data_IF_779493487089
#
_entry.id   IF_779493487089
#
_cell.length_a   1.000
_cell.length_b   1.000
_cell.length_c   1.000
_cell.angle_alpha   90.00
_cell.angle_beta   90.00
_cell.angle_gamma   90.00
#
_symmetry.space_group_name_H-M   'P 1'
#
loop_
_entity.id
_entity.type
_entity.pdbx_description
1 polymer ?
#
# COMPACT_ATOMS: atom_id res chain seq x y z
N UNK A 1 15.80 -4.13 25.65
CA UNK A 1 15.72 -5.37 24.97
C UNK A 1 15.08 -6.42 26.18
N UNK A 2 14.33 -7.42 25.15
CA UNK A 2 13.91 -8.46 25.42
C UNK A 2 14.90 -9.47 24.27
N UNK A 3 15.07 -10.50 24.64
CA UNK A 3 15.92 -11.25 24.25
C UNK A 3 15.28 -12.92 24.25
N UNK A 4 14.40 -13.51 23.40
CA UNK A 4 13.23 -14.49 23.84
C UNK A 4 14.22 -15.76 24.06
N UNK A 5 15.21 -16.08 23.62
CA UNK A 5 16.04 -17.38 24.01
C UNK A 5 16.63 -17.04 25.54
N UNK A 6 17.13 -16.00 26.00
CA UNK A 6 17.41 -15.55 28.07
C UNK A 6 16.17 -15.63 28.34
N UNK A 7 15.50 -15.17 27.75
CA UNK A 7 13.78 -15.15 28.89
C UNK A 7 13.40 -16.37 29.27
N UNK A 8 13.86 -17.58 28.54
CA UNK A 8 13.76 -18.72 28.43
C UNK A 8 12.16 -19.06 27.55
N UNK A 9 11.60 -18.39 26.42
CA UNK A 9 10.51 -18.87 25.74
C UNK A 9 11.17 -19.07 24.29
N UNK A 10 12.48 -19.90 24.28
CA UNK A 10 12.70 -20.34 23.25
C UNK A 10 12.68 -22.05 23.47
N UNK A 11 11.65 -22.48 23.24
CA UNK A 11 11.38 -23.92 24.15
C UNK A 11 10.66 -24.71 22.93
N UNK A 12 10.39 -24.41 22.08
CA UNK A 12 9.77 -25.08 20.89
C UNK A 12 8.33 -24.80 20.52
N UNK A 13 7.92 -23.77 21.10
CA UNK A 13 6.39 -23.64 20.73
C UNK A 13 6.33 -21.92 20.53
N UNK A 14 5.32 -22.10 19.62
CA UNK A 14 5.03 -20.37 19.28
C UNK A 14 4.74 -19.74 20.58
N UNK A 15 5.68 -18.42 20.21
CA UNK A 15 5.37 -17.62 20.80
C UNK A 15 4.42 -16.13 20.57
N UNK A 16 3.62 -15.65 21.72
CA UNK A 16 2.99 -14.01 20.99
C UNK A 16 3.59 -13.20 21.72
N UNK A 17 4.47 -11.77 21.00
CA UNK A 17 4.92 -10.98 21.92
C UNK A 17 4.06 -9.73 21.85
N UNK A 18 3.61 -9.17 22.87
CA UNK A 18 2.79 -8.29 22.54
C UNK A 18 3.37 -6.89 23.14
N UNK A 19 3.37 -5.77 22.29
CA UNK A 19 3.61 -4.71 22.35
C UNK A 19 3.47 -3.35 22.90
N UNK A 20 3.08 -2.69 23.60
CA UNK A 20 1.67 -1.96 23.66
C UNK A 20 1.75 -0.78 25.08
N UNK A 21 1.09 -0.07 25.39
CA UNK A 21 1.24 0.95 26.42
C UNK A 21 -0.33 0.67 27.49
N UNK A 22 0.28 0.68 28.14
CA UNK A 22 -1.15 0.51 29.69
C UNK A 22 -2.49 1.38 29.39
N UNK A 23 -3.25 1.88 29.60
CA UNK A 23 -4.38 2.43 29.79
C UNK A 23 -4.21 3.67 29.76
N UNK A 24 -3.42 4.54 30.70
CA UNK A 24 -2.47 5.63 30.54
C UNK A 24 -1.86 6.32 29.45
N UNK A 25 -1.00 5.36 29.24
CA UNK A 25 -0.36 5.89 28.14
C UNK A 25 0.87 5.85 28.69
N UNK A 26 1.05 5.90 29.88
CA UNK A 26 2.00 6.23 30.93
C UNK A 26 3.16 5.00 30.83
N UNK A 27 3.20 3.70 30.97
CA UNK A 27 4.02 3.05 30.77
C UNK A 27 4.09 1.69 29.78
N UNK A 28 5.22 1.36 29.12
CA UNK A 28 5.42 0.49 28.33
C UNK A 28 5.45 -0.86 28.85
N UNK A 29 3.77 -1.81 28.02
CA UNK A 29 3.63 -3.27 28.57
C UNK A 29 4.50 -4.33 27.30
N UNK A 30 4.92 -4.97 28.09
CA UNK A 30 5.42 -6.30 27.47
C UNK A 30 4.66 -7.55 27.39
N UNK A 31 4.61 -8.18 27.01
CA UNK A 31 3.50 -9.68 26.98
C UNK A 31 4.20 -10.49 26.45
N UNK A 32 4.59 -11.47 27.00
CA UNK A 32 4.66 -12.77 26.21
C UNK A 32 3.20 -13.86 26.60
N UNK A 33 2.57 -14.72 25.39
CA UNK A 33 1.98 -15.88 25.38
C UNK A 33 0.58 -14.90 26.54
N UNK A 34 0.29 -13.63 26.41
CA UNK A 34 -0.85 -13.22 27.72
C UNK A 34 -0.18 -12.60 28.86
N UNK A 35 1.02 -13.16 29.07
CA UNK A 35 1.95 -13.24 30.72
C UNK A 35 2.77 -12.03 30.79
N UNK A 36 2.27 -11.02 31.51
CA UNK A 36 3.50 -9.65 31.16
C UNK A 36 4.28 -9.68 31.93
N UNK A 37 5.56 -9.45 31.30
CA UNK A 37 6.62 -9.64 32.01
C UNK A 37 7.41 -8.43 31.90
N UNK A 38 7.28 -7.67 31.60
CA UNK A 38 7.96 -6.22 31.52
C UNK A 38 7.04 -5.00 31.84
N UNK A 39 6.89 -3.82 33.04
CA UNK A 39 6.40 -2.96 32.88
C UNK A 39 7.40 -1.54 33.31
N UNK A 40 7.59 -0.63 32.33
CA UNK A 40 8.05 0.50 32.44
C UNK A 40 7.56 1.88 32.65
N UNK A 41 7.75 2.90 33.13
CA UNK A 41 7.69 4.30 32.85
C UNK A 41 8.47 4.43 31.35
N UNK A 42 7.49 4.75 30.44
CA UNK A 42 7.64 5.38 28.90
C UNK A 42 8.29 6.46 28.78
N UNK A 43 8.87 7.42 29.52
CA UNK A 43 9.61 8.57 29.32
C UNK A 43 11.05 7.94 29.36
N UNK A 44 11.42 6.79 30.21
CA UNK A 44 12.42 6.37 31.30
C UNK A 44 12.90 5.34 29.90
N UNK A 45 12.23 4.90 28.86
CA UNK A 45 12.94 4.12 28.27
C UNK A 45 13.33 5.06 26.95
N UNK A 46 14.35 5.22 26.25
CA UNK A 46 15.30 5.68 25.19
C UNK A 46 14.77 4.99 23.38
N UNK A 47 14.56 3.74 24.09
CA UNK A 47 14.81 2.30 22.84
C UNK A 47 14.18 1.70 22.82
N UNK A 48 13.52 0.60 22.16
CA UNK A 48 13.15 -0.97 22.27
C UNK A 48 13.68 -2.13 21.39
N UNK A 49 14.08 -3.08 22.02
CA UNK A 49 14.65 -3.87 21.20
C UNK A 49 14.12 -5.40 21.39
N UNK A 50 13.66 -6.11 20.36
CA UNK A 50 13.00 -7.84 20.92
C UNK A 50 14.20 -8.50 19.76
N UNK A 51 14.82 -9.45 20.68
CA UNK A 51 15.39 -10.78 20.04
C UNK A 51 14.73 -11.73 20.01
N UNK A 52 14.47 -12.20 18.74
CA UNK A 52 13.49 -13.57 18.62
C UNK A 52 14.58 -14.87 19.34
N UNK A 53 13.55 -16.11 19.10
CA UNK A 53 14.27 -17.38 19.54
C UNK A 53 14.72 -18.09 17.96
N UNK A 54 13.95 -19.65 18.29
CA UNK A 54 14.63 -20.15 16.95
C UNK A 54 13.19 -20.90 16.61
N UNK A 55 12.04 -20.87 17.49
CA UNK A 55 10.97 -21.41 17.08
C UNK A 55 10.11 -20.20 16.27
N UNK A 56 8.94 -20.33 16.12
CA UNK A 56 7.89 -19.03 15.39
C UNK A 56 7.47 -18.01 16.53
N UNK A 57 7.80 -17.25 15.92
CA UNK A 57 7.22 -15.58 17.26
C UNK A 57 7.17 -14.45 16.30
N UNK A 58 5.15 -14.37 16.80
CA UNK A 58 4.41 -13.66 16.67
C UNK A 58 4.45 -11.93 17.10
N UNK A 59 5.07 -10.98 16.73
CA UNK A 59 5.11 -10.41 17.09
C UNK A 59 3.55 -9.01 17.11
N UNK A 60 2.88 -8.93 18.21
CA UNK A 60 2.10 -7.93 17.72
C UNK A 60 2.66 -6.15 18.72
N UNK A 61 2.61 -5.09 17.75
CA UNK A 61 2.20 -3.90 18.28
C UNK A 61 0.34 -3.62 18.60
N UNK A 62 -0.17 -3.40 19.34
CA UNK A 62 -1.20 -2.77 20.09
C UNK A 62 -1.69 -1.86 20.31
N UNK A 63 -2.38 -1.00 19.34
CA UNK A 63 -2.97 0.16 20.25
C UNK A 63 -4.03 0.28 21.36
N UNK A 64 -3.36 1.08 22.19
CA UNK A 64 -4.80 1.14 23.69
C UNK A 64 -5.19 2.23 23.36
N UNK A 65 -5.83 3.13 24.39
CA UNK A 65 -7.12 3.89 24.82
C UNK A 65 -5.78 5.05 25.73
N UNK A 66 -4.15 4.12 25.74
CA UNK A 66 -2.75 5.31 25.67
C UNK A 66 -2.41 5.28 24.95
N UNK A 67 -2.91 4.75 23.38
CA UNK A 67 -1.99 5.28 22.27
C UNK A 67 -1.12 4.30 21.90
N UNK A 68 -0.55 4.21 20.74
CA UNK A 68 1.29 3.55 20.84
C UNK A 68 2.11 4.09 21.37
N UNK A 69 3.28 3.43 21.82
CA UNK A 69 4.45 3.36 22.20
C UNK A 69 5.03 4.11 21.48
N UNK A 70 5.78 5.65 21.80
CA UNK A 70 7.10 6.13 21.09
C UNK A 70 8.01 6.40 22.12
N UNK A 71 8.89 6.73 21.27
CA UNK A 71 10.31 6.38 21.75
C UNK A 71 11.65 7.45 21.36
N UNK A 72 11.96 8.24 22.07
CA UNK A 72 12.65 9.69 21.77
C UNK A 72 14.31 9.49 21.79
N UNK A 73 14.57 8.01 21.31
CA UNK A 73 15.90 7.38 20.95
C UNK A 73 16.13 7.19 20.13
N UNK A 74 17.29 6.59 18.94
CA UNK A 74 17.17 6.30 18.10
C UNK A 74 18.03 5.04 17.75
N UNK A 75 17.09 4.00 17.55
CA UNK A 75 17.66 1.77 18.25
C UNK A 75 19.00 2.19 16.39
N UNK A 76 18.99 2.69 15.56
CA UNK A 76 19.88 3.13 14.61
C UNK A 76 21.23 3.00 15.41
N UNK A 77 21.59 4.54 16.25
CA UNK A 77 21.97 4.24 17.07
C UNK A 77 22.72 3.35 17.60
N UNK A 78 22.49 2.59 18.20
CA UNK A 78 22.68 1.54 18.66
C UNK A 78 23.34 0.17 18.10
N UNK A 79 24.36 -0.06 18.20
CA UNK A 79 25.23 -0.75 17.43
C UNK A 79 24.40 -2.68 17.38
N UNK A 80 23.21 -2.14 17.40
CA UNK A 80 22.24 -3.75 18.16
C UNK A 80 20.75 -4.15 17.28
N UNK A 81 21.83 -3.95 15.57
CA UNK A 81 20.59 -4.52 15.00
C UNK A 81 19.29 -3.29 14.17
N UNK A 82 18.94 -2.16 14.39
CA UNK A 82 18.51 -1.01 14.35
C UNK A 82 18.74 -0.49 13.19
N UNK A 83 17.85 -0.46 11.53
CA UNK A 83 18.04 0.30 10.72
C UNK A 83 17.37 1.14 9.75
N UNK A 84 17.59 1.62 8.80
CA UNK A 84 16.79 2.60 7.96
C UNK A 84 17.01 2.15 6.79
N UNK A 85 15.98 2.58 5.61
CA UNK A 85 16.32 2.77 4.89
C UNK A 85 15.88 4.07 3.72
N UNK A 86 16.83 3.83 2.17
CA UNK A 86 17.07 5.03 1.89
C UNK A 86 15.28 5.70 1.87
N UNK A 87 14.08 5.08 1.24
CA UNK A 87 12.84 5.05 1.46
C UNK A 87 12.44 5.80 2.64
N UNK A 88 13.05 5.22 3.84
CA UNK A 88 12.50 5.82 5.11
C UNK A 88 13.16 7.56 5.07
N UNK A 89 14.17 7.88 4.66
CA UNK A 89 14.78 9.26 4.70
C UNK A 89 13.53 9.77 3.64
N UNK A 90 13.17 9.78 2.54
CA UNK A 90 12.65 10.83 1.65
C UNK A 90 11.10 10.52 1.95
N UNK A 91 10.47 9.56 2.51
CA UNK A 91 8.69 9.86 2.86
C UNK A 91 8.89 10.19 4.26
N UNK A 92 9.93 9.54 5.10
CA UNK A 92 9.49 10.22 6.80
C UNK A 92 10.46 11.48 7.26
N UNK A 93 11.82 11.49 6.53
CA UNK A 93 12.12 12.47 6.92
C UNK A 93 12.36 13.98 6.41
N UNK A 94 12.22 13.72 4.86
CA UNK A 94 11.76 14.96 3.76
C UNK A 94 10.42 15.23 3.39
N UNK A 95 9.43 13.74 3.86
CA UNK A 95 8.01 14.59 3.49
C UNK A 95 7.55 14.81 4.98
N UNK A 96 8.54 15.10 6.43
CA UNK A 96 7.91 15.44 7.28
C UNK A 96 6.46 14.08 7.84
N UNK A 97 6.78 12.79 7.29
CA UNK A 97 5.42 12.12 7.80
C UNK A 97 6.67 10.71 9.16
N UNK A 98 6.68 11.19 10.46
CA UNK A 98 6.93 10.31 11.16
C UNK A 98 7.97 11.03 12.51
N UNK A 99 8.60 10.38 13.50
CA UNK A 99 9.43 10.83 13.87
C UNK A 99 10.84 10.56 13.32
N UNK A 100 12.02 11.10 13.01
CA UNK A 100 12.91 11.35 12.08
C UNK A 100 13.92 10.25 12.58
N UNK A 101 13.23 9.00 13.73
CA UNK A 101 14.42 8.34 14.32
C UNK A 101 13.36 6.86 14.72
N UNK A 102 13.95 5.57 14.43
CA UNK A 102 13.60 4.27 14.57
C UNK A 102 13.81 4.70 16.31
N UNK A 103 12.70 3.94 16.80
CA UNK A 103 12.18 4.47 18.10
C UNK A 103 12.35 2.69 18.47
N UNK A 104 12.32 1.47 17.79
CA UNK A 104 12.53 0.14 18.09
C UNK A 104 12.61 -0.48 17.18
N UNK A 105 13.61 -1.84 17.26
CA UNK A 105 13.88 -2.87 16.38
C UNK A 105 13.53 -4.28 17.06
N UNK A 106 13.21 -5.11 15.78
CA UNK A 106 12.68 -6.72 16.25
C UNK A 106 13.59 -7.61 15.10
N UNK A 107 14.16 -8.54 15.49
CA UNK A 107 15.10 -9.38 14.88
C UNK A 107 14.46 -10.82 15.34
N UNK A 108 13.97 -11.59 14.24
CA UNK A 108 13.45 -12.24 13.91
C UNK A 108 14.28 -13.82 14.41
N UNK A 109 15.63 -13.92 14.02
CA UNK A 109 16.18 -15.09 14.35
C UNK A 109 15.14 -16.18 13.37
N UNK A 110 15.53 -17.54 13.82
CA UNK A 110 15.16 -18.97 13.49
C UNK A 110 13.53 -18.43 13.70
N UNK A 111 13.02 -19.88 12.98
CA UNK A 111 11.31 -20.11 12.92
C UNK A 111 10.75 -19.38 11.90
N UNK A 112 9.16 -19.31 11.66
CA UNK A 112 8.31 -18.62 11.31
C UNK A 112 7.73 -17.60 11.79
N UNK A 113 8.20 -16.14 11.60
CA UNK A 113 8.03 -15.03 12.55
C UNK A 113 6.98 -14.08 11.92
N UNK A 114 6.26 -13.59 12.76
CA UNK A 114 5.35 -12.82 12.09
C UNK A 114 5.14 -11.45 12.67
N UNK A 115 4.98 -10.61 12.03
CA UNK A 115 3.85 -9.29 12.22
C UNK A 115 2.71 -8.41 12.27
N UNK A 116 2.38 -8.50 13.36
CA UNK A 116 1.08 -7.87 13.36
C UNK A 116 0.81 -6.12 14.17
N UNK A 117 -0.16 -5.55 13.18
CA UNK A 117 -0.37 -4.44 13.62
C UNK A 117 -1.70 -4.37 13.95
N UNK A 118 -2.13 -4.08 14.99
CA UNK A 118 -3.40 -4.03 15.60
C UNK A 118 -4.33 -2.27 16.15
N UNK A 119 -4.26 -1.28 15.44
CA UNK A 119 -4.67 -0.16 15.58
C UNK A 119 -6.26 -0.25 15.59
N UNK A 120 -6.68 0.87 16.56
CA UNK A 120 -8.14 1.06 17.57
C UNK A 120 -8.41 2.69 16.83
N UNK A 121 -7.72 3.50 16.46
CA UNK A 121 -8.18 4.66 15.67
C UNK A 121 -7.51 4.92 14.35
N UNK A 122 -7.99 5.19 13.67
CA UNK A 122 -7.34 6.36 12.20
C UNK A 122 -6.19 6.54 12.05
N UNK A 123 -4.93 5.53 11.98
CA UNK A 123 -3.99 5.88 11.35
C UNK A 123 -2.99 6.24 10.22
N UNK A 124 -2.00 6.95 9.61
CA UNK A 124 -1.42 6.52 8.56
C UNK A 124 -0.16 5.37 8.51
N UNK A 125 -0.18 4.57 8.12
CA UNK A 125 0.77 3.37 7.99
C UNK A 125 1.92 3.58 6.61
N UNK A 126 3.01 3.19 6.92
CA UNK A 126 3.75 3.13 5.85
C UNK A 126 4.59 2.17 6.04
N UNK A 127 4.76 1.31 5.19
CA UNK A 127 5.55 -0.13 4.94
C UNK A 127 6.21 -0.01 3.72
N UNK A 128 8.03 -0.12 4.17
CA UNK A 128 9.40 0.78 3.49
C UNK A 128 10.12 -1.10 3.49
N UNK A 129 9.47 -1.99 2.25
CA UNK A 129 10.52 -3.02 2.55
C UNK A 129 12.11 -2.61 2.56
N UNK A 130 12.90 -3.54 2.29
CA UNK A 130 14.38 -3.45 2.21
C UNK A 130 15.02 -4.74 1.88
N UNK A 131 16.47 -4.10 1.69
CA UNK A 131 17.17 -5.41 1.27
C UNK A 131 18.45 -5.86 2.31
N UNK A 132 18.29 -5.00 3.53
CA UNK A 132 19.27 -4.90 4.32
C UNK A 132 19.22 -6.84 5.18
N UNK A 133 18.23 -7.36 5.17
CA UNK A 133 18.34 -8.58 5.82
C UNK A 133 17.00 -9.29 4.87
N UNK A 134 16.92 -10.63 5.11
CA UNK A 134 16.04 -11.27 4.99
C UNK A 134 14.63 -11.11 5.29
N UNK A 135 13.43 -10.85 4.73
CA UNK A 135 12.14 -10.23 5.43
C UNK A 135 12.41 -8.97 6.13
N UNK A 136 12.90 -7.71 5.91
CA UNK A 136 13.34 -7.05 6.60
C UNK A 136 12.59 -5.39 6.04
N UNK A 137 12.16 -4.78 6.86
CA UNK A 137 12.47 -3.32 6.52
C UNK A 137 11.81 -2.27 7.79
N UNK A 138 11.18 -1.14 6.91
CA UNK A 138 10.58 0.05 8.45
C UNK A 138 9.06 0.06 7.93
N UNK A 139 8.43 0.15 9.39
CA UNK A 139 7.27 0.18 9.22
C UNK A 139 7.47 2.09 10.29
N UNK A 140 6.28 2.65 9.66
CA UNK A 140 5.80 4.16 10.43
C UNK A 140 4.56 4.55 10.52
N UNK A 141 4.01 4.84 11.61
CA UNK A 141 2.74 5.02 12.15
C UNK A 141 2.27 6.21 12.53
N UNK A 142 2.01 7.19 11.79
CA UNK A 142 1.37 8.17 12.45
C UNK A 142 -0.32 8.95 12.62
N UNK A 143 -0.33 10.03 13.13
CA UNK A 143 -1.46 10.07 13.40
C UNK A 143 -2.04 11.34 12.48
N UNK A 144 -1.61 11.61 11.68
CA UNK A 144 -2.06 12.81 10.35
C UNK A 144 -1.57 14.35 10.77
N UNK A 145 -0.81 14.21 12.11
CA UNK A 145 -0.50 15.94 12.30
C UNK A 145 0.48 15.74 11.91
N UNK A 146 1.19 14.97 11.23
CA UNK A 146 2.47 15.06 10.80
C UNK A 146 3.77 14.38 11.48
N UNK A 147 3.52 14.02 12.96
CA UNK A 147 4.10 13.80 14.12
C UNK A 147 3.85 12.30 14.02
N UNK A 148 4.44 11.17 13.41
CA UNK A 148 4.66 9.94 13.71
C UNK A 148 5.10 9.37 15.25
N UNK A 149 3.82 8.43 15.53
CA UNK A 149 3.87 8.02 16.91
C UNK A 149 4.99 7.19 17.09
N UNK A 150 5.13 6.42 16.17
CA UNK A 150 6.37 5.06 15.89
C UNK A 150 6.85 5.03 14.75
N UNK A 151 8.02 4.63 14.76
CA UNK A 151 8.95 3.84 13.78
C UNK A 151 9.86 3.03 14.22
N UNK A 152 9.62 1.41 13.02
CA UNK A 152 10.22 0.76 14.10
C UNK A 152 10.97 -0.09 12.75
N UNK A 153 11.86 -0.70 12.71
CA UNK A 153 12.66 -1.61 12.09
C UNK A 153 12.50 -2.51 12.19
N UNK A 154 12.56 -4.08 11.19
CA UNK A 154 12.69 -5.60 11.77
C UNK A 154 13.64 -6.64 10.69
N UNK A 155 13.74 -7.43 11.25
CA UNK A 155 14.40 -8.39 10.32
C UNK A 155 14.00 -9.97 10.27
N UNK A 156 13.19 -10.14 9.51
CA UNK A 156 12.92 -11.97 9.33
C UNK A 156 11.82 -11.64 10.40
N UNK A 157 11.03 -11.03 9.51
CA UNK A 157 9.59 -11.28 9.62
C UNK A 157 8.95 -11.51 8.85
N UNK A 158 7.70 -12.74 8.68
CA UNK A 158 7.23 -12.55 7.08
C UNK A 158 5.73 -13.71 7.76
N UNK A 159 4.64 -13.35 7.52
CA UNK A 159 3.81 -12.01 6.79
C UNK A 159 4.28 -10.96 7.86
N UNK A 160 3.44 -9.94 6.73
CA UNK A 160 3.27 -8.70 7.52
C UNK A 160 1.58 -8.56 7.77
N UNK A 161 1.82 -8.08 9.17
CA UNK A 161 -0.43 -8.01 8.90
C UNK A 161 -0.50 -6.55 9.60
N UNK A 162 -1.73 -5.79 8.68
CA UNK A 162 -1.64 -3.99 9.73
C UNK A 162 -3.19 -4.32 9.68
N UNK A 163 -3.90 -4.31 10.73
CA UNK A 163 -5.29 -3.62 10.75
C UNK A 163 -5.64 -2.31 11.53
N UNK A 164 -5.95 -1.34 10.03
CA UNK A 164 -6.48 -0.31 10.61
C UNK A 164 -7.54 -0.06 11.19
N UNK A 165 -7.46 0.89 12.53
CA UNK A 165 -8.84 1.62 13.08
C UNK A 165 -9.89 2.07 12.95
N UNK A 166 -10.35 2.04 11.55
CA UNK A 166 -10.81 2.50 11.09
C UNK A 166 -11.05 3.63 9.70
N UNK A 167 -10.06 4.05 9.13
CA UNK A 167 -9.92 5.04 8.13
C UNK A 167 -8.44 5.49 8.64
N UNK A 168 -7.73 6.60 7.59
CA UNK A 168 -6.48 6.51 7.38
C UNK A 168 -5.45 6.24 6.33
N UNK A 169 -4.41 6.19 6.03
CA UNK A 169 -3.79 5.68 4.75
C UNK A 169 -2.90 4.72 5.31
N UNK A 170 -3.07 3.80 4.12
CA UNK A 170 -1.64 2.54 3.62
C UNK A 170 -1.12 3.35 2.79
N UNK A 171 0.12 3.35 3.33
CA UNK A 171 1.37 3.62 1.95
C UNK A 171 2.35 2.12 2.06
N UNK A 172 2.59 1.53 0.74
CA UNK A 172 3.36 0.37 0.79
C UNK A 172 4.04 0.70 -0.44
N UNK A 173 5.44 1.13 0.17
CA UNK A 173 6.39 1.85 -0.97
C UNK A 173 7.37 0.55 -1.00
N UNK A 174 7.63 0.18 -2.60
CA UNK A 174 8.80 -0.69 -3.04
C UNK A 174 10.19 -0.39 -3.41
N UNK A 175 10.43 1.06 -2.97
CA UNK A 175 11.52 1.97 -3.92
C UNK A 175 12.76 1.06 -3.39
N UNK A 176 12.93 0.41 -2.10
CA UNK A 176 13.77 -0.02 -1.89
C UNK A 176 14.35 -1.21 -1.93
N UNK A 177 13.98 -1.97 -2.81
CA UNK A 177 13.81 -3.04 -3.73
C UNK A 177 13.56 -3.14 -5.06
N UNK A 178 14.77 -2.91 -5.49
CA UNK A 178 14.75 -2.50 -6.89
C UNK A 178 14.72 -4.06 -7.61
N UNK A 179 14.43 -4.94 -6.94
CA UNK A 179 14.11 -6.74 -7.65
C UNK A 179 12.72 -6.96 -7.79
N UNK A 180 11.74 -5.96 -7.07
CA UNK A 180 9.96 -6.27 -7.37
C UNK A 180 10.08 -5.62 -8.67
N UNK A 181 9.47 -6.27 -9.74
CA UNK A 181 8.64 -6.10 -11.17
C UNK A 181 7.30 -6.25 -11.07
N UNK A 182 6.64 -6.88 -10.23
CA UNK A 182 5.28 -7.07 -10.16
C UNK A 182 4.68 -6.69 -9.00
N UNK A 183 3.92 -5.79 -8.16
CA UNK A 183 3.17 -6.10 -7.47
C UNK A 183 1.64 -5.89 -7.48
N UNK A 184 1.17 -6.75 -6.61
CA UNK A 184 -0.32 -7.25 -7.07
C UNK A 184 -1.19 -6.91 -5.54
N UNK A 185 -2.60 -6.56 -6.30
CA UNK A 185 -3.65 -6.08 -4.63
C UNK A 185 -4.81 -6.93 -5.30
N UNK A 186 -5.16 -7.81 -3.84
CA UNK A 186 -6.37 -8.70 -3.90
C UNK A 186 -6.80 -9.07 -2.88
N UNK A 187 -8.32 -9.39 -2.91
CA UNK A 187 -9.04 -9.60 -1.56
C UNK A 187 -8.16 -11.00 -1.62
N UNK A 188 -7.93 -10.91 0.19
CA UNK A 188 -7.53 -12.05 1.02
C UNK A 188 -8.38 -12.25 2.04
N UNK A 189 -9.26 -13.77 1.95
CA UNK A 189 -9.93 -13.67 3.41
C UNK A 189 -11.44 -14.16 3.36
N UNK A 190 -12.26 -14.17 3.81
CA UNK A 190 -13.41 -14.39 3.39
C UNK A 190 -14.14 -13.24 3.16
N UNK A 191 -15.02 -13.53 2.07
CA UNK A 191 -15.81 -12.71 1.41
C UNK A 191 -16.65 -11.62 2.60
N UNK A 192 -16.47 -10.30 2.08
CA UNK A 192 -17.23 -8.96 3.14
C UNK A 192 -16.45 -8.61 4.40
N UNK A 193 -15.39 -9.40 4.89
CA UNK A 193 -14.62 -9.21 5.82
C UNK A 193 -13.69 -7.90 6.00
N UNK A 194 -12.98 -7.86 4.56
CA UNK A 194 -12.56 -6.14 4.17
C UNK A 194 -10.75 -6.21 4.53
N UNK A 195 -10.58 -7.51 4.68
CA UNK A 195 -9.19 -8.15 4.35
C UNK A 195 -8.49 -8.33 2.87
N UNK A 196 -7.80 -7.57 2.56
CA UNK A 196 -7.00 -7.44 1.27
C UNK A 196 -5.43 -7.66 1.54
N UNK A 197 -4.88 -8.01 0.51
CA UNK A 197 -3.32 -8.26 0.04
C UNK A 197 -2.70 -6.86 -0.56
N UNK A 198 -1.56 -7.30 -0.25
CA UNK A 198 -0.32 -6.12 -1.53
C UNK A 198 0.62 -7.63 -1.13
N UNK A 199 0.84 -7.88 -2.14
CA UNK A 199 2.19 -9.04 -2.93
C UNK A 199 3.06 -8.74 -3.69
N UNK A 200 4.45 -8.62 -3.39
CA UNK A 200 5.41 -8.34 -4.29
C UNK A 200 6.23 -9.36 -4.62
N UNK A 201 6.36 -9.66 -6.06
CA UNK A 201 6.90 -10.89 -7.10
C UNK A 201 8.38 -11.11 -6.25
N UNK A 202 9.17 -10.07 -5.70
CA UNK A 202 10.87 -10.20 -5.11
C UNK A 202 10.94 -10.62 -3.62
N UNK A 203 12.12 -11.55 -3.71
CA UNK A 203 12.16 -12.22 -2.30
C UNK A 203 12.29 -11.17 -1.15
N UNK A 204 12.38 -10.34 -1.40
CA UNK A 204 12.86 -9.07 -0.21
C UNK A 204 11.50 -8.08 0.19
N UNK A 205 10.21 -8.35 -0.40
CA UNK A 205 9.55 -7.72 -0.23
C UNK A 205 8.54 -9.01 0.26
N UNK A 206 7.81 -8.33 1.50
CA UNK A 206 6.93 -9.07 2.56
C UNK A 206 5.85 -8.87 2.24
N UNK A 207 4.72 -10.21 1.63
CA UNK A 207 3.52 -10.14 1.63
C UNK A 207 2.92 -9.09 2.94
N UNK A 208 1.53 -8.06 2.49
CA UNK A 208 1.13 -7.11 3.88
C UNK A 208 -0.28 -7.57 3.47
N UNK A 209 -0.97 -7.87 4.69
CA UNK A 209 -2.43 -8.31 4.38
C UNK A 209 -2.92 -7.24 5.22
N UNK A 210 -3.78 -6.36 5.11
CA UNK A 210 -4.50 -5.15 5.25
C UNK A 210 -6.33 -5.26 5.53
N UNK A 211 -6.38 -4.72 6.13
CA UNK A 211 -8.29 -4.12 6.39
C UNK A 211 -8.00 -2.40 7.38
N UNK A 212 -9.05 -2.12 6.95
CA UNK A 212 -9.46 -1.13 8.44
C UNK A 212 -8.86 0.44 7.64
N UNK A 213 -8.61 0.47 6.71
CA UNK A 213 -7.83 1.51 6.13
C UNK A 213 -8.87 2.42 5.08
N UNK A 214 -9.19 3.87 4.96
CA UNK A 214 -9.42 4.57 4.57
C UNK A 214 -9.20 4.85 2.69
N UNK A 215 -7.68 4.92 2.74
CA UNK A 215 -7.04 4.70 1.41
C UNK A 215 -5.97 3.51 1.70
N UNK A 216 -5.65 3.27 0.41
CA UNK A 216 -4.50 2.55 0.17
C UNK A 216 -3.44 3.29 -0.99
N UNK A 217 -2.53 2.84 -0.98
CA UNK A 217 -1.19 3.74 -1.47
C UNK A 217 -0.36 2.69 -2.33
N UNK A 218 0.27 2.28 -3.37
CA UNK A 218 1.54 1.56 -3.59
C UNK A 218 2.26 1.72 -4.05
N UNK A 219 3.43 1.87 -4.19
CA UNK A 219 4.44 2.94 -5.07
C UNK A 219 5.06 1.63 -5.53
N UNK A 220 5.82 1.69 -6.78
CA UNK A 220 6.72 0.60 -7.42
C UNK A 220 8.17 1.14 -6.67
N UNK A 221 9.24 0.36 -7.51
CA UNK A 221 10.22 0.87 -7.30
C UNK A 221 11.35 1.40 -8.42
N UNK A 222 12.59 1.59 -9.00
CA UNK A 222 12.84 2.08 -10.08
C UNK A 222 13.47 1.29 -11.11
N UNK A 223 12.34 0.41 -11.22
CA UNK A 223 12.40 -0.46 -12.38
C UNK A 223 10.88 -0.05 -13.09
N UNK A 224 11.25 -0.82 -14.27
CA UNK A 224 9.75 -1.34 -15.21
C UNK A 224 8.97 -2.47 -14.01
N UNK A 225 7.79 -1.89 -14.11
CA UNK A 225 6.76 -2.48 -12.97
C UNK A 225 5.43 -2.79 -13.34
N UNK A 226 5.12 -3.93 -12.88
CA UNK A 226 3.47 -3.74 -13.15
C UNK A 226 3.01 -4.06 -11.54
N UNK A 227 2.33 -2.91 -11.25
CA UNK A 227 0.86 -2.54 -10.58
C UNK A 227 -0.14 -3.41 -10.51
N UNK A 228 -1.12 -4.41 -10.07
CA UNK A 228 -1.94 -4.78 -10.85
C UNK A 228 -2.98 -5.54 -9.42
N UNK A 229 -4.07 -4.63 -9.85
CA UNK A 229 -5.00 -4.47 -8.99
C UNK A 229 -6.33 -4.88 -9.46
N UNK A 230 -6.48 -6.60 -8.75
CA UNK A 230 -7.35 -7.54 -9.18
C UNK A 230 -8.91 -7.30 -8.76
N UNK A 231 -8.85 -6.99 -7.57
CA UNK A 231 -10.01 -7.10 -6.55
C UNK A 231 -9.76 -6.89 -5.12
N UNK A 232 -10.56 -5.76 -4.55
CA UNK A 232 -10.76 -5.67 -3.42
C UNK A 232 -12.21 -6.04 -2.68
N UNK A 233 -11.80 -6.62 -0.97
CA UNK A 233 -12.75 -6.72 -0.21
C UNK A 233 -13.05 -5.78 0.85
N UNK A 234 -14.38 -4.82 0.10
CA UNK A 234 -14.82 -3.79 0.96
C UNK A 234 -15.95 -4.13 1.49
N UNK A 235 -15.73 -4.95 2.66
CA UNK A 235 -16.89 -5.10 3.61
C UNK A 235 -17.96 -4.26 4.34
N UNK A 236 -18.59 -4.73 4.64
CA UNK A 236 -19.56 -3.51 5.29
C UNK A 236 -18.89 -3.24 6.58
N UNK A 237 -18.78 -1.68 6.48
CA UNK A 237 -17.81 -1.22 7.45
C UNK A 237 -16.46 -1.13 7.23
N UNK A 238 -15.55 -1.57 6.12
CA UNK A 238 -14.59 -1.01 5.40
C UNK A 238 -14.78 0.79 5.32
N UNK A 239 -13.49 0.90 5.98
CA UNK A 239 -13.53 2.54 5.32
C UNK A 239 -12.75 2.83 3.78
N UNK A 240 -12.78 1.64 3.63
CA UNK A 240 -11.67 1.72 1.92
C UNK A 240 -12.37 2.45 1.40
N UNK A 241 -12.06 3.42 0.67
CA UNK A 241 -12.74 4.38 -0.32
C UNK A 241 -11.78 5.38 -1.54
N UNK A 242 -10.49 4.71 -1.37
CA UNK A 242 -9.26 5.33 -2.53
C UNK A 242 -8.42 4.19 -2.59
N UNK A 243 -8.03 3.91 -4.01
CA UNK A 243 -6.77 3.17 -3.89
C UNK A 243 -5.78 4.22 -4.55
N UNK A 244 -4.68 4.33 -4.57
CA UNK A 244 -3.22 4.89 -5.19
C UNK A 244 -2.34 4.34 -5.90
N UNK A 245 -2.28 4.09 -7.16
CA UNK A 245 -1.13 2.92 -7.58
C UNK A 245 -0.13 4.02 -8.44
N UNK A 246 1.49 3.84 -8.16
CA UNK A 246 2.28 4.94 -8.59
C UNK A 246 3.51 3.91 -9.29
N UNK A 247 3.95 3.85 -10.21
CA UNK A 247 4.74 3.16 -11.07
C UNK A 247 6.03 3.77 -10.37
N UNK A 248 6.25 4.85 -10.29
CA UNK A 248 7.46 5.90 -9.43
C UNK A 248 8.08 5.20 -8.36
N UNK A 249 9.39 5.88 -8.06
CA UNK A 249 9.82 5.71 -7.03
C UNK A 249 9.73 6.64 -6.07
N UNK A 250 10.49 6.83 -4.48
CA UNK A 250 9.94 7.31 -3.20
C UNK A 250 10.43 9.23 -3.72
N UNK A 251 11.59 8.93 -4.82
CA UNK A 251 12.14 10.40 -5.17
C UNK A 251 11.72 11.04 -6.08
N UNK A 252 10.69 10.40 -6.99
CA UNK A 252 10.12 11.07 -8.19
C UNK A 252 11.24 11.15 -9.51
N UNK A 253 11.79 9.72 -9.22
CA UNK A 253 13.02 9.79 -10.64
C UNK A 253 13.08 8.65 -11.25
N UNK A 254 12.24 7.67 -11.27
CA UNK A 254 11.80 6.76 -12.09
C UNK A 254 11.44 7.04 -13.53
N UNK A 255 12.01 6.69 -14.55
CA UNK A 255 11.74 6.98 -16.27
C UNK A 255 11.68 5.55 -16.91
N UNK A 256 10.96 4.42 -16.02
CA UNK A 256 10.94 3.21 -16.68
C UNK A 256 9.45 2.94 -17.13
N UNK A 257 9.27 1.93 -17.93
CA UNK A 257 8.06 1.77 -18.57
C UNK A 257 7.25 1.23 -17.62
N UNK A 258 6.34 1.83 -17.31
CA UNK A 258 5.56 1.09 -15.70
C UNK A 258 4.41 0.82 -16.75
N UNK A 259 3.43 -0.35 -16.02
CA UNK A 259 2.21 -0.78 -16.22
C UNK A 259 0.83 -1.22 -14.87
N UNK A 260 0.40 -0.15 -14.86
CA UNK A 260 -0.46 -0.23 -14.23
C UNK A 260 -2.33 -0.43 -14.37
N UNK A 261 -2.21 -1.61 -13.77
CA UNK A 261 -3.61 -2.52 -14.62
C UNK A 261 -4.65 -2.80 -12.88
N UNK A 262 -6.24 -2.24 -13.76
CA UNK A 262 -7.31 -2.18 -13.19
C UNK A 262 -8.06 -3.30 -13.22
N UNK A 263 -8.27 -4.57 -12.81
CA UNK A 263 -8.78 -5.48 -13.24
C UNK A 263 -10.74 -5.03 -12.81
N UNK A 264 -10.76 -4.93 -11.91
CA UNK A 264 -12.51 -4.72 -10.94
C UNK A 264 -11.98 -3.67 -9.90
N UNK A 265 -13.04 -2.91 -9.30
CA UNK A 265 -13.16 -1.94 -8.50
C UNK A 265 -14.91 -1.67 -8.10
N UNK A 266 -14.78 -1.96 -6.74
CA UNK A 266 -15.72 -2.05 -5.85
C UNK A 266 -16.55 -0.54 -6.19
N UNK A 267 -17.89 -0.63 -6.37
CA UNK A 267 -18.37 0.92 -6.71
C UNK A 267 -18.25 2.14 -5.71
N UNK A 268 -17.81 1.80 -4.77
CA UNK A 268 -17.50 2.68 -3.58
C UNK A 268 -15.85 3.18 -3.17
N UNK A 269 -15.29 2.42 -3.97
CA UNK A 269 -14.21 2.82 -4.08
C UNK A 269 -13.68 3.51 -5.72
N UNK A 270 -12.83 4.66 -5.54
CA UNK A 270 -12.05 5.24 -6.69
C UNK A 270 -10.33 4.79 -7.13
N UNK A 271 -10.16 4.96 -7.83
CA UNK A 271 -8.52 4.51 -8.21
C UNK A 271 -8.24 5.74 -8.53
N UNK A 272 -6.86 6.10 -8.41
CA UNK A 272 -6.08 6.98 -8.95
C UNK A 272 -4.99 5.96 -9.62
N UNK A 273 -4.31 6.32 -10.84
CA UNK A 273 -2.95 5.91 -11.55
C UNK A 273 -2.29 6.98 -11.95
N UNK A 274 -0.73 6.54 -11.27
CA UNK A 274 0.19 7.21 -11.77
C UNK A 274 1.42 6.79 -12.35
N UNK A 275 1.66 7.13 -13.62
CA UNK A 275 2.61 6.14 -14.24
C UNK A 275 4.28 6.85 -13.42
N UNK A 276 4.54 7.94 -13.58
CA UNK A 276 5.71 8.49 -12.93
C UNK A 276 6.57 9.46 -14.53
N UNK A 277 7.43 9.42 -14.59
CA UNK A 277 8.15 9.63 -16.01
C UNK A 277 8.01 8.18 -16.84
N UNK A 278 8.26 8.51 -17.86
CA UNK A 278 8.39 7.19 -19.11
C UNK A 278 7.43 6.57 -19.90
N UNK A 279 7.54 5.39 -20.33
CA UNK A 279 6.62 5.52 -21.24
C UNK A 279 5.29 4.30 -21.04
N UNK A 280 4.22 5.15 -19.98
CA UNK A 280 3.51 4.45 -19.34
C UNK A 280 2.06 3.67 -19.73
N UNK A 281 1.79 2.31 -19.49
CA UNK A 281 0.45 1.45 -19.84
C UNK A 281 -0.10 1.65 -18.60
N UNK A 282 -1.57 2.12 -19.01
CA UNK A 282 -2.87 2.34 -17.88
C UNK A 282 -3.69 1.26 -18.50
N UNK A 283 -4.04 0.01 -17.73
CA UNK A 283 -4.92 -0.83 -18.47
C UNK A 283 -5.70 -1.19 -17.50
N UNK A 284 -7.28 -1.06 -18.42
CA UNK A 284 -8.62 -1.09 -17.45
C UNK A 284 -9.13 -2.63 -18.41
N UNK A 285 -8.59 -3.97 -17.92
CA UNK A 285 -9.16 -5.41 -18.15
C UNK A 285 -9.32 -6.24 -17.27
N UNK A 286 -10.66 -6.67 -17.43
CA UNK A 286 -11.19 -7.66 -16.26
C UNK A 286 -10.59 -9.11 -16.59
N UNK A 287 -9.50 -9.15 -17.42
CA UNK A 287 -8.70 -10.55 -17.83
C UNK A 287 -7.21 -10.08 -18.25
N UNK A 288 -6.57 -9.63 -17.20
CA UNK A 288 -5.07 -9.94 -17.07
C UNK A 288 -4.58 -9.88 -18.48
N UNK A 289 -4.28 -8.95 -19.48
CA UNK A 289 -3.16 -8.73 -21.22
C UNK A 289 -4.14 -9.75 -21.65
N UNK A 290 -5.07 -10.17 -22.00
CA UNK A 290 -5.70 -11.07 -22.75
C UNK A 290 -6.30 -9.95 -23.83
N UNK A 291 -6.73 -10.25 -25.23
CA UNK A 291 -7.47 -10.24 -25.68
C UNK A 291 -8.62 -9.73 -26.15
N UNK A 292 -9.31 -10.27 -24.64
CA UNK A 292 -11.17 -10.57 -24.22
C UNK A 292 -10.91 -10.44 -22.81
N UNK A 293 -12.02 -9.69 -22.31
CA UNK A 293 -12.20 -9.28 -21.18
C UNK A 293 -13.32 -8.10 -20.81
N UNK A 294 -14.18 -7.74 -20.30
CA UNK A 294 -15.34 -6.37 -19.73
C UNK A 294 -14.98 -5.81 -18.70
N UNK A 295 -14.88 -4.50 -18.49
CA UNK A 295 -14.88 -3.61 -17.98
C UNK A 295 -15.58 -3.39 -16.43
N UNK A 296 -16.90 -4.02 -16.95
CA UNK A 296 -18.35 -4.50 -16.31
C UNK A 296 -18.26 -4.17 -15.07
N UNK A 297 -16.70 -5.47 -14.72
CA UNK A 297 -16.76 -5.45 -12.82
C UNK A 297 -16.22 -3.99 -11.99
N UNK A 298 -15.65 -3.40 -13.24
CA UNK A 298 -14.79 -1.81 -12.72
C UNK A 298 -16.10 -0.72 -12.27
N UNK A 299 -16.70 -1.19 -11.20
CA UNK A 299 -18.07 -0.05 -10.63
C UNK A 299 -17.21 1.17 -10.35
N UNK A 300 -16.12 1.05 -9.59
CA UNK A 300 -15.79 2.32 -9.38
C UNK A 300 -15.09 3.59 -10.14
N UNK A 301 -14.51 4.94 -10.09
CA UNK A 301 -13.88 5.80 -11.20
C UNK A 301 -12.62 5.51 -11.08
N UNK A 302 -12.50 5.43 -12.22
CA UNK A 302 -10.63 5.71 -12.99
C UNK A 302 -10.15 7.18 -13.24
N UNK A 303 -9.21 7.47 -12.44
CA UNK A 303 -8.43 8.86 -12.81
C UNK A 303 -6.85 8.01 -13.50
N UNK A 304 -6.95 8.27 -14.17
CA UNK A 304 -5.32 7.96 -15.17
C UNK A 304 -4.48 8.82 -15.38
N UNK A 305 -3.18 8.83 -15.23
CA UNK A 305 -2.46 10.31 -15.32
C UNK A 305 -2.95 11.39 -15.03
N UNK A 306 -3.00 11.59 -13.67
CA UNK A 306 -3.53 12.77 -13.19
C UNK A 306 -2.97 13.04 -11.63
N UNK A 307 -2.56 14.64 -11.88
CA UNK A 307 -1.99 14.95 -10.29
C UNK A 307 -2.87 15.16 -9.66
N UNK A 308 -4.27 15.19 -9.70
CA UNK A 308 -5.92 15.25 -8.52
C UNK A 308 -6.34 14.06 -8.64
N UNK A 309 -6.63 13.74 -7.27
CA UNK A 309 -7.11 11.94 -7.23
C UNK A 309 -8.67 12.30 -7.08
N UNK A 310 -9.74 10.96 -6.67
CA UNK A 310 -10.61 11.00 -6.73
C UNK A 310 -11.15 11.66 -5.08
N UNK A 311 -11.79 12.59 -4.58
CA UNK A 311 -12.33 12.88 -3.34
C UNK A 311 -11.18 12.71 -2.34
N UNK A 312 -10.31 13.38 -3.12
CA UNK A 312 -8.92 13.70 -2.40
C UNK A 312 -7.29 14.33 -2.42
N UNK A 313 -6.62 14.31 -2.00
CA UNK A 313 -5.38 15.21 -2.23
C UNK A 313 -4.38 14.14 -2.77
N UNK A 314 -3.81 13.66 -3.90
CA UNK A 314 -2.23 12.79 -4.07
C UNK A 314 -1.85 13.35 -2.63
N UNK A 315 -0.94 11.89 -1.96
CA UNK A 315 0.06 12.35 -0.92
C UNK A 315 1.10 13.19 -1.43
N UNK A 316 1.61 14.41 -0.63
CA UNK A 316 2.89 15.09 -1.24
C UNK A 316 3.91 13.81 -1.26
N UNK A 317 4.80 14.62 -2.95
CA UNK A 317 5.56 13.61 -3.49
C UNK A 317 5.70 12.06 -3.97
N UNK A 318 4.03 12.39 -4.48
CA UNK A 318 3.21 11.34 -5.39
C UNK A 318 3.04 12.33 -6.89
N UNK A 319 3.66 12.22 -8.18
CA UNK A 319 3.35 12.63 -8.89
C UNK A 319 3.05 12.33 -10.38
N UNK A 320 2.12 12.64 -11.04
CA UNK A 320 2.37 12.07 -12.71
C UNK A 320 2.92 13.27 -13.23
N UNK A 321 4.14 12.65 -13.93
CA UNK A 321 5.57 13.52 -14.55
C UNK A 321 4.88 13.25 -16.03
N UNK A 322 4.34 14.65 -16.62
CA UNK A 322 3.78 14.38 -18.05
C UNK A 322 5.24 13.94 -18.94
N UNK A 323 6.00 13.62 -19.12
CA UNK A 323 7.05 12.82 -19.91
C UNK A 323 6.94 11.67 -20.22
N UNK A 324 6.93 11.59 -21.85
CA UNK A 324 6.37 10.21 -22.03
C UNK A 324 5.31 9.56 -23.25
N UNK A 325 5.21 8.76 -23.15
CA UNK A 325 4.37 8.32 -24.43
C UNK A 325 3.45 7.18 -24.05
N UNK A 326 2.54 7.36 -23.21
CA UNK A 326 1.77 7.46 -22.32
C UNK A 326 0.46 6.76 -22.95
N UNK A 327 -0.18 5.20 -22.48
CA UNK A 327 -1.16 4.38 -23.26
C UNK A 327 -2.41 4.60 -22.39
N UNK A 328 -3.59 4.32 -22.77
CA UNK A 328 -4.83 4.24 -21.75
C UNK A 328 -5.28 2.96 -22.49
N UNK A 329 -5.42 1.91 -22.10
CA UNK A 329 -5.76 0.77 -22.79
C UNK A 329 -7.68 0.61 -21.93
N UNK A 330 -8.56 -0.05 -23.10
CA UNK A 330 -9.65 -0.38 -22.08
C UNK A 330 -10.31 -1.60 -22.82
N UNK A 331 -10.87 -2.48 -22.30
CA UNK A 331 -10.53 -4.14 -22.70
C UNK A 331 -11.91 -4.19 -22.51
N UNK A 332 -12.65 -4.10 -23.35
CA UNK A 332 -14.29 -4.94 -23.17
C UNK A 332 -14.76 -5.83 -24.66
N UNK A 333 -14.01 -6.82 -24.83
CA UNK A 333 -14.68 -7.50 -25.99
C UNK A 333 -15.31 -8.49 -25.97
N UNK A 334 -15.39 -9.02 -24.32
CA UNK A 334 -16.00 -10.28 -24.20
C UNK A 334 -17.30 -9.60 -23.71
N UNK A 335 -18.13 -8.19 -23.41
CA UNK A 335 -19.25 -7.97 -22.84
C UNK A 335 -20.09 -8.16 -23.78
N UNK A 336 -21.39 -9.07 -23.95
CA UNK A 336 -22.45 -8.70 -24.38
C UNK A 336 -23.62 -8.04 -24.44
N UNK A 337 -23.49 -7.43 -23.45
CA UNK A 337 -24.55 -6.36 -23.90
C UNK A 337 -24.06 -5.11 -24.67
N UNK A 338 -24.48 -3.65 -24.73
CA UNK A 338 -24.72 -2.69 -25.93
C UNK A 338 -24.31 -1.46 -24.92
N UNK A 339 -23.33 -0.63 -25.63
CA UNK A 339 -22.68 0.49 -24.95
C UNK A 339 -23.09 2.13 -25.90
N UNK A 340 -23.24 2.70 -24.68
CA UNK A 340 -23.02 4.07 -25.57
C UNK A 340 -21.78 5.01 -25.17
N UNK A 341 -20.77 4.89 -25.72
CA UNK A 341 -19.40 5.08 -25.34
C UNK A 341 -19.18 6.45 -25.85
N UNK A 342 -18.94 7.46 -24.65
CA UNK A 342 -18.80 8.67 -24.75
C UNK A 342 -17.27 9.16 -24.51
N UNK A 343 -16.72 9.71 -25.61
CA UNK A 343 -14.82 10.03 -25.37
C UNK A 343 -14.97 11.54 -25.69
N UNK A 344 -14.24 11.84 -24.89
CA UNK A 344 -13.92 13.90 -24.61
C UNK A 344 -12.51 13.67 -24.40
N UNK A 345 -12.04 14.64 -24.77
CA UNK A 345 -10.48 14.69 -24.48
C UNK A 345 -9.85 14.72 -23.33
N UNK A 346 -10.68 14.29 -22.57
CA UNK A 346 -10.14 14.03 -20.94
C UNK A 346 -11.31 12.92 -20.33
N UNK A 347 -11.95 12.52 -20.69
CA UNK A 347 -13.17 11.67 -20.50
C UNK A 347 -13.24 10.74 -21.28
N UNK A 348 -13.45 9.31 -20.36
CA UNK A 348 -14.26 8.46 -21.20
C UNK A 348 -15.68 8.17 -20.16
N UNK A 349 -16.70 7.90 -20.46
CA UNK A 349 -18.27 7.72 -19.80
C UNK A 349 -19.08 6.58 -20.70
N UNK A 350 -19.13 5.93 -20.26
CA UNK A 350 -20.54 4.57 -20.75
C UNK A 350 -20.37 3.49 -21.12
N UNK A 351 -18.75 3.03 -20.56
CA UNK A 351 -18.27 1.79 -21.09
C UNK A 351 -18.15 0.80 -19.73
N UNK A 352 -18.01 1.35 -18.85
CA UNK A 352 -17.59 0.55 -17.48
C UNK A 352 -18.96 0.18 -16.70
N UNK A 353 -18.72 -0.82 -15.05
CA UNK A 353 -20.12 -0.94 -14.80
C UNK A 353 -20.25 0.21 -13.84
N UNK A 354 -19.27 1.55 -13.84
CA UNK A 354 -19.38 2.53 -12.98
C UNK A 354 -20.73 3.46 -13.05
N UNK A 355 -21.06 4.13 -11.75
CA UNK A 355 -22.19 5.00 -11.65
C UNK A 355 -22.00 6.18 -11.65
N UNK A 356 -20.54 6.74 -11.45
CA UNK A 356 -20.15 7.44 -11.65
C UNK A 356 -20.53 8.23 -12.79
N UNK A 357 -20.50 9.41 -12.94
CA UNK A 357 -19.65 10.40 -13.78
C UNK A 357 -18.93 11.40 -14.26
N UNK A 358 -17.91 11.60 -14.96
CA UNK A 358 -17.63 10.10 -15.89
C UNK A 358 -16.87 8.92 -15.20
N UNK A 359 -17.01 8.00 -16.08
CA UNK A 359 -16.83 6.65 -15.47
C UNK A 359 -14.90 6.70 -15.38
N UNK A 360 -14.37 7.19 -16.53
CA UNK A 360 -12.68 7.40 -16.47
C UNK A 360 -12.68 8.82 -16.71
N UNK A 361 -11.57 9.50 -16.18
CA UNK A 361 -11.35 10.80 -16.01
C UNK A 361 -9.46 10.82 -16.03
N UNK A 362 -8.63 10.86 -17.60
CA UNK A 362 -7.43 11.25 -17.84
C UNK A 362 -6.95 12.26 -18.39
N UNK A 363 -5.68 11.81 -18.93
CA UNK A 363 -4.64 12.61 -19.59
C UNK A 363 -5.10 14.35 -19.00
N UNK A 364 -5.10 14.71 -17.85
CA UNK A 364 -4.88 16.15 -17.77
C UNK A 364 -3.68 16.83 -18.48
N UNK A 365 -3.38 17.91 -18.83
CA UNK A 365 -2.32 18.41 -19.03
C UNK A 365 -1.71 18.31 -20.10
N UNK A 366 -2.25 16.81 -20.63
CA UNK A 366 -1.73 15.85 -21.94
C UNK A 366 -1.04 15.21 -22.09
N UNK A 367 -0.83 14.53 -20.63
CA UNK A 367 -0.18 12.88 -20.05
C UNK A 367 -0.63 11.66 -20.54
N UNK A 368 -1.54 11.32 -21.60
CA UNK A 368 -1.78 10.06 -22.81
C UNK A 368 -1.71 10.36 -23.68
N UNK A 369 -0.57 9.93 -24.17
CA UNK A 369 -0.76 10.37 -25.89
C UNK A 369 -2.20 9.12 -26.88
N UNK A 370 -2.10 8.09 -26.17
CA UNK A 370 -2.46 7.16 -26.85
C UNK A 370 -3.98 6.61 -26.44
N UNK A 371 -4.94 6.19 -26.66
CA UNK A 371 -5.94 5.73 -25.92
C UNK A 371 -6.78 4.27 -27.12
N UNK A 372 -6.55 3.55 -26.45
CA UNK A 372 -7.21 2.21 -27.47
C UNK A 372 -8.33 1.46 -26.43
N UNK A 373 -9.37 1.51 -27.00
CA UNK A 373 -10.68 0.77 -26.62
C UNK A 373 -11.24 -0.23 -27.34
N UNK A 374 -10.77 -1.09 -26.70
CA UNK A 374 -11.36 -2.15 -27.56
C UNK A 374 -13.27 -2.98 -26.79
N UNK A 375 -13.99 -2.94 -28.00
CA UNK A 375 -15.29 -3.49 -27.57
C UNK A 375 -15.83 -4.59 -28.49
N UNK A 376 -16.99 -5.26 -28.08
CA UNK A 376 -17.09 -6.41 -29.12
C UNK A 376 -18.22 -5.81 -30.07
N UNK A 377 -19.09 -6.66 -30.88
CA UNK A 377 -19.87 -5.97 -31.73
C UNK A 377 -20.91 -7.08 -31.30
N UNK A 378 -21.32 -7.25 -30.06
CA UNK A 378 -22.58 -8.89 -30.10
C UNK A 378 -23.74 -7.78 -29.22
N UNK A 379 -23.49 -6.38 -28.78
CA UNK A 379 -24.59 -5.87 -28.24
C UNK A 379 -25.00 -4.51 -28.88
N UNK A 380 -23.71 -4.22 -29.85
CA UNK A 380 -24.24 -2.43 -30.81
C UNK A 380 -24.25 -2.09 -30.25
N UNK A 381 -22.10 -1.86 -29.88
CA UNK A 381 -21.77 -0.47 -29.25
C UNK A 381 -21.94 0.80 -29.87
N UNK A 382 -21.79 1.75 -29.22
CA UNK A 382 -22.04 3.24 -29.93
C UNK A 382 -21.18 4.04 -29.19
N UNK A 383 -19.95 4.75 -30.07
CA UNK A 383 -19.12 5.23 -29.82
C UNK A 383 -19.11 6.82 -30.50
N UNK A 384 -18.83 7.55 -29.28
CA UNK A 384 -19.00 9.36 -29.54
C UNK A 384 -18.20 10.14 -29.32
N UNK A 385 -17.43 9.98 -30.21
CA UNK A 385 -15.69 10.23 -30.08
C UNK A 385 -15.90 12.16 -30.20
N UNK A 386 -15.72 12.72 -29.01
CA UNK A 386 -15.94 14.18 -28.75
C UNK A 386 -14.28 15.17 -28.58
N UNK A 387 -13.04 14.59 -29.46
CA UNK A 387 -12.15 15.12 -29.03
C UNK A 387 -11.57 16.58 -29.64
N UNK A 388 -10.58 17.45 -29.14
CA UNK A 388 -10.89 18.82 -29.49
C UNK A 388 -8.96 18.62 -29.49
N UNK A 389 -8.46 16.73 -29.47
CA UNK A 389 -6.95 17.26 -29.82
C UNK A 389 -6.54 17.08 -31.14
N UNK A 390 -5.38 17.59 -31.09
CA UNK A 390 -4.63 17.30 -32.72
C UNK A 390 -4.86 15.98 -33.31
N UNK A 391 -5.56 15.17 -34.19
CA UNK A 391 -4.79 13.73 -34.27
C UNK A 391 -5.96 12.73 -34.23
N UNK A 392 -7.01 13.19 -33.42
CA UNK A 392 -7.94 12.13 -32.60
C UNK A 392 -8.85 11.84 -34.06
N UNK A 393 -9.49 10.36 -34.17
CA UNK A 393 -10.61 10.42 -34.99
C UNK A 393 -11.40 8.66 -34.01
#
# INVERSE_FOLDING_TARGET
MLDMTTAGFADGSDDTIDVRLNAAGDQLELRVNGTQIFAGDLADINTFRVVGSGDDETLVLTETAGGLPSFAGDSTVLTDGGHTNATFTERVVNAGIGPNNIGMHFEGNGGANALQVALTTARNTLYLPDTNEANSGVITIDDGAGSGVISFSFDELAPVTVTGGGGGDLLVDASSVPAVTALTIQDTGAANDGVNLVDGDAAAFEDVTFSGYGRLIVVGGPGAETIDLIDLDVGAGSPLTQVVLDGDDATDTDASADTLRVRSLPAAVNVTLLGGAGDDAFELDGNAGAAGGTVDNIAGQVFAAQNAAAGGAIPTGLTEEGTGNDTLTVEDTDDPAGDTVVVTATTIEGITGSAASPDITYGVDGQIETITINSSDAGGDAFNVRSTRSGSV
#
